data_IF_467574546748
#
_entry.id   IF_467574546748
#
_cell.length_a   1.000
_cell.length_b   1.000
_cell.length_c   1.000
_cell.angle_alpha   90.00
_cell.angle_beta   90.00
_cell.angle_gamma   90.00
#
_symmetry.space_group_name_H-M   'P 1'
#
loop_
_entity.id
_entity.type
_entity.pdbx_description
1 polymer ?
#
# COMPACT_ATOMS: atom_id res chain seq x y z
N UNK A 1 -22.67 16.75 -10.12
CA UNK A 1 -23.99 17.10 -10.24
C UNK A 1 -23.22 17.68 -8.25
N UNK A 2 -23.65 18.46 -8.00
CA UNK A 2 -23.30 19.38 -6.61
C UNK A 2 -24.30 19.19 -5.66
N UNK A 3 -24.74 19.00 -4.92
CA UNK A 3 -25.88 18.66 -3.53
C UNK A 3 -26.04 19.79 -3.55
N UNK A 4 -27.62 19.92 -2.87
CA UNK A 4 -28.09 21.08 -2.80
C UNK A 4 -27.95 21.11 -0.83
N UNK A 5 -27.41 21.99 -0.46
CA UNK A 5 -27.31 22.36 0.89
C UNK A 5 -28.47 22.02 2.00
N UNK A 6 -29.81 21.04 1.64
CA UNK A 6 -31.02 20.84 2.36
C UNK A 6 -30.45 19.16 1.91
N UNK A 7 -29.91 18.67 1.22
CA UNK A 7 -29.40 17.37 0.90
C UNK A 7 -28.82 17.12 1.44
N UNK A 8 -27.89 18.05 1.64
CA UNK A 8 -26.49 17.84 2.66
C UNK A 8 -27.13 17.66 3.60
N UNK A 9 -27.47 18.61 4.37
CA UNK A 9 -27.72 18.59 5.52
C UNK A 9 -28.33 17.07 6.39
N UNK A 10 -29.31 16.63 5.32
CA UNK A 10 -30.24 15.64 5.81
C UNK A 10 -29.04 14.39 5.76
N UNK A 11 -28.27 14.27 4.72
CA UNK A 11 -27.27 13.34 4.66
C UNK A 11 -26.50 12.87 5.97
N UNK A 12 -26.14 14.46 6.36
CA UNK A 12 -25.16 14.31 7.60
C UNK A 12 -26.22 14.29 8.68
N UNK A 13 -27.26 14.03 8.69
CA UNK A 13 -28.37 14.08 9.57
C UNK A 13 -27.82 12.13 10.26
N UNK A 14 -28.33 11.48 8.48
CA UNK A 14 -27.60 10.63 8.80
C UNK A 14 -27.16 9.54 8.94
N UNK A 15 -25.71 10.20 8.66
CA UNK A 15 -24.44 9.69 9.21
C UNK A 15 -24.37 9.87 11.20
N UNK A 16 -24.76 11.31 11.37
CA UNK A 16 -24.45 11.60 12.56
C UNK A 16 -25.54 11.29 13.74
N UNK A 17 -26.66 10.16 12.82
CA UNK A 17 -27.34 9.44 13.88
C UNK A 17 -26.58 7.80 14.14
N UNK A 18 -25.75 7.31 13.15
CA UNK A 18 -24.96 5.96 13.53
C UNK A 18 -24.66 5.76 14.70
N UNK A 19 -24.98 4.45 15.72
CA UNK A 19 -23.95 4.14 16.62
C UNK A 19 -23.48 3.82 16.95
N UNK A 20 -22.98 2.94 15.62
CA UNK A 20 -21.63 1.89 15.84
C UNK A 20 -21.07 2.50 14.66
N UNK A 21 -19.76 1.87 14.47
CA UNK A 21 -18.69 2.14 13.48
C UNK A 21 -18.94 1.52 12.37
N UNK A 22 -19.62 0.25 12.41
CA UNK A 22 -20.53 -0.94 11.18
C UNK A 22 -21.17 0.32 10.39
N UNK A 23 -22.51 0.79 10.91
CA UNK A 23 -23.59 1.52 10.29
C UNK A 23 -23.01 2.73 10.14
N UNK A 24 -22.11 3.46 10.70
CA UNK A 24 -21.36 4.64 10.17
C UNK A 24 -20.66 4.56 9.15
N UNK A 25 -20.11 3.73 8.88
CA UNK A 25 -19.51 2.99 7.52
C UNK A 25 -20.68 2.68 6.40
N UNK A 26 -21.58 1.89 7.00
CA UNK A 26 -23.04 1.27 5.83
C UNK A 26 -23.33 2.64 5.29
N UNK A 27 -24.07 3.52 6.24
CA UNK A 27 -24.15 4.70 5.91
C UNK A 27 -23.47 5.43 5.15
N UNK A 28 -22.45 5.79 5.18
CA UNK A 28 -21.37 6.53 4.27
C UNK A 28 -20.92 6.36 3.27
N UNK A 29 -20.77 4.55 2.97
CA UNK A 29 -20.68 3.95 1.56
C UNK A 29 -21.70 4.32 0.92
N UNK A 30 -23.37 4.60 1.25
CA UNK A 30 -24.17 4.66 0.59
C UNK A 30 -25.03 6.26 0.26
N UNK A 31 -24.06 6.80 1.25
CA UNK A 31 -24.23 8.64 1.08
C UNK A 31 -23.50 8.93 0.17
N UNK A 32 -24.57 10.11 -0.71
CA UNK A 32 -24.13 10.81 -1.62
C UNK A 32 -23.28 12.05 -1.63
N UNK A 33 -22.99 12.62 -0.35
CA UNK A 33 -21.71 13.24 0.29
C UNK A 33 -20.35 12.99 -0.39
N UNK A 34 -19.66 14.31 -0.74
CA UNK A 34 -18.11 13.94 -1.37
C UNK A 34 -17.08 13.82 0.00
N UNK A 35 -16.32 13.55 -0.62
CA UNK A 35 -15.05 12.90 0.34
C UNK A 35 -14.34 13.72 1.12
N UNK A 36 -14.62 15.21 0.83
CA UNK A 36 -14.21 16.38 2.30
C UNK A 36 -15.34 16.48 2.96
N UNK A 37 -16.84 16.19 2.34
CA UNK A 37 -17.72 16.17 3.19
C UNK A 37 -17.90 15.39 4.22
N UNK A 38 -17.74 14.00 4.31
CA UNK A 38 -17.59 12.99 5.11
C UNK A 38 -16.35 13.15 5.77
N UNK A 39 -14.60 13.15 5.37
CA UNK A 39 -14.24 13.48 6.04
C UNK A 39 -14.60 14.54 7.84
N UNK A 40 -15.20 15.58 7.05
CA UNK A 40 -15.52 16.63 8.49
C UNK A 40 -16.85 16.35 8.93
N UNK A 41 -17.59 15.54 8.81
CA UNK A 41 -19.20 14.63 9.49
C UNK A 41 -18.23 13.40 10.13
N UNK A 42 -17.16 12.86 10.31
CA UNK A 42 -16.23 11.85 10.91
C UNK A 42 -15.81 12.42 12.00
N UNK A 43 -14.93 13.33 11.92
CA UNK A 43 -14.89 13.76 12.76
C UNK A 43 -15.49 14.39 14.13
N UNK A 44 -17.06 14.71 13.74
CA UNK A 44 -17.84 15.24 14.58
C UNK A 44 -18.38 14.10 14.99
N UNK A 45 -18.94 12.97 14.58
CA UNK A 45 -19.13 11.90 14.71
C UNK A 45 -17.92 11.39 15.81
N UNK A 46 -17.02 10.95 15.37
CA UNK A 46 -16.08 10.92 16.56
C UNK A 46 -15.76 11.24 17.93
N UNK A 47 -16.19 12.60 17.57
CA UNK A 47 -16.23 13.10 18.54
C UNK A 47 -17.51 13.01 19.97
N UNK A 48 -18.60 12.59 18.85
CA UNK A 48 -20.02 12.35 19.76
C UNK A 48 -19.76 11.06 20.65
N UNK A 49 -19.00 9.98 20.03
CA UNK A 49 -19.24 8.81 20.07
C UNK A 49 -18.30 7.99 20.65
N UNK A 50 -17.00 8.87 21.18
CA UNK A 50 -15.66 7.97 21.81
C UNK A 50 -15.38 7.19 20.96
N UNK A 51 -15.79 6.86 20.04
CA UNK A 51 -15.26 5.47 19.32
C UNK A 51 -13.91 6.15 18.25
N UNK A 52 -13.00 5.70 17.84
CA UNK A 52 -11.58 6.09 17.09
C UNK A 52 -11.41 5.94 15.70
N UNK A 53 -10.50 6.53 15.23
CA UNK A 53 -10.25 6.07 13.73
C UNK A 53 -9.65 4.77 13.52
N UNK A 54 -9.43 4.17 14.41
CA UNK A 54 -8.89 2.67 14.20
C UNK A 54 -10.30 1.75 14.47
N UNK A 55 -11.12 2.04 14.86
CA UNK A 55 -12.42 1.49 14.56
C UNK A 55 -13.37 1.77 13.85
N UNK A 56 -13.55 2.63 13.17
CA UNK A 56 -14.04 2.80 11.65
C UNK A 56 -12.93 2.44 10.81
N UNK A 57 -11.66 2.47 10.94
CA UNK A 57 -11.03 1.62 9.80
C UNK A 57 -11.01 -0.16 10.03
N UNK A 58 -11.33 -0.79 10.95
CA UNK A 58 -11.43 -1.53 11.36
C UNK A 58 -12.91 -2.68 10.51
N UNK A 59 -14.13 -1.34 10.97
CA UNK A 59 -15.38 -1.82 10.14
C UNK A 59 -15.54 -1.71 9.00
N UNK A 60 -14.69 -0.53 8.55
CA UNK A 60 -14.41 -0.71 7.07
C UNK A 60 -13.78 -1.81 5.98
N UNK A 61 -12.82 -2.20 7.15
CA UNK A 61 -12.15 -3.21 6.33
C UNK A 61 -13.14 -4.80 6.46
N UNK A 62 -13.70 -4.75 7.53
CA UNK A 62 -14.69 -5.98 7.72
C UNK A 62 -16.13 -5.75 6.79
N UNK A 63 -16.29 -4.55 5.90
CA UNK A 63 -17.52 -4.47 5.71
C UNK A 63 -17.05 -4.61 3.76
N UNK A 64 -18.55 -5.41 3.36
CA UNK A 64 -18.13 -6.65 2.19
C UNK A 64 -18.45 -5.02 1.11
N UNK A 65 -19.27 -4.65 0.93
CA UNK A 65 -19.92 -3.51 -0.41
C UNK A 65 -18.13 -2.33 0.03
N UNK A 66 -17.78 -2.26 0.96
CA UNK A 66 -16.64 -1.39 0.92
C UNK A 66 -15.08 -2.13 0.04
N UNK A 67 -15.17 -3.95 0.20
CA UNK A 67 -14.23 -4.70 -0.12
C UNK A 67 -14.40 -4.84 -1.91
N UNK A 68 -16.00 -4.70 -2.25
CA UNK A 68 -16.52 -4.51 -3.69
C UNK A 68 -15.90 -3.46 -4.12
N UNK A 69 -16.24 -2.21 -3.40
CA UNK A 69 -16.15 -0.69 -4.82
C UNK A 69 -14.57 -0.53 -4.45
N UNK A 70 -13.89 -0.96 -2.86
CA UNK A 70 -12.09 -0.88 -3.05
C UNK A 70 -11.28 -1.50 -4.60
N UNK A 71 -12.07 -2.88 -4.85
CA UNK A 71 -11.65 -3.60 -5.79
C UNK A 71 -12.27 -3.23 -6.87
N UNK A 72 -13.23 -2.97 -7.37
CA UNK A 72 -13.70 -2.15 -8.15
C UNK A 72 -12.62 -1.06 -9.21
N UNK A 73 -11.99 -1.79 -10.30
CA UNK A 73 -11.74 -1.06 -11.33
C UNK A 73 -10.08 -1.14 -11.31
N UNK A 74 -9.72 -2.16 -10.16
CA UNK A 74 -8.18 -2.36 -9.48
C UNK A 74 -7.27 -2.72 -10.56
N UNK A 75 -7.72 -4.27 -11.16
CA UNK A 75 -6.84 -4.55 -11.83
C UNK A 75 -6.73 -3.51 -13.55
N UNK A 76 -7.65 -2.55 -13.66
CA UNK A 76 -7.56 -1.77 -15.19
C UNK A 76 -6.36 -0.56 -14.40
N UNK A 77 -6.66 -0.04 -13.13
CA UNK A 77 -5.71 0.71 -12.08
C UNK A 77 -4.05 0.51 -12.46
N UNK A 78 -4.20 -1.11 -12.24
CA UNK A 78 -2.80 -1.65 -11.81
C UNK A 78 -1.97 -1.73 -13.06
N UNK A 79 -3.06 -2.63 -14.63
CA UNK A 79 -2.44 -2.81 -15.59
C UNK A 79 -1.73 -1.16 -16.09
N UNK A 80 -2.80 -0.17 -16.28
CA UNK A 80 -2.43 1.10 -16.07
C UNK A 80 -1.13 1.91 -15.64
N UNK A 81 -0.87 1.22 -13.95
CA UNK A 81 0.27 1.33 -13.85
C UNK A 81 1.99 0.52 -14.46
N UNK A 82 1.20 -0.47 -14.67
CA UNK A 82 2.34 -1.57 -14.84
C UNK A 82 2.71 -0.99 -16.51
N UNK A 83 2.01 -0.88 -16.72
CA UNK A 83 2.60 -0.07 -18.64
C UNK A 83 3.25 1.44 -18.35
N UNK A 84 2.51 2.22 -17.78
CA UNK A 84 3.32 3.80 -17.14
C UNK A 84 4.89 3.96 -16.92
N UNK A 85 5.21 2.71 -15.81
CA UNK A 85 6.15 2.63 -15.24
C UNK A 85 7.24 1.03 -15.96
N UNK A 86 6.98 0.37 -17.09
CA UNK A 86 7.11 0.07 -17.50
C UNK A 86 8.60 0.07 -18.59
N UNK A 87 9.91 0.45 -18.10
CA UNK A 87 10.97 1.46 -18.30
C UNK A 87 11.95 0.20 -18.97
N UNK A 88 11.86 -0.52 -19.65
CA UNK A 88 12.09 -1.57 -20.49
C UNK A 88 12.50 -1.64 -21.57
N UNK A 89 11.83 -0.71 -22.47
CA UNK A 89 12.16 -0.23 -24.02
C UNK A 89 12.05 -1.49 -24.66
N UNK A 90 12.83 -1.72 -25.69
CA UNK A 90 13.15 -2.89 -26.45
C UNK A 90 13.64 -4.29 -25.79
N UNK A 91 14.40 -4.18 -24.77
CA UNK A 91 14.73 -5.28 -24.09
C UNK A 91 14.04 -6.23 -23.62
N UNK A 92 13.63 -7.79 -24.47
CA UNK A 92 13.62 -8.65 -24.11
C UNK A 92 14.19 -9.69 -23.13
N UNK A 93 13.57 -10.07 -22.04
CA UNK A 93 14.04 -10.51 -21.26
C UNK A 93 13.76 -10.07 -19.80
N UNK A 94 14.27 -10.79 -18.77
CA UNK A 94 14.18 -10.33 -17.80
C UNK A 94 15.61 -9.47 -17.23
N UNK A 95 15.93 -8.59 -16.21
CA UNK A 95 17.15 -7.71 -15.76
C UNK A 95 17.99 -8.88 -15.01
N UNK A 96 18.81 -8.95 -15.74
CA UNK A 96 19.71 -9.72 -14.85
C UNK A 96 20.61 -8.53 -13.54
N UNK A 97 20.63 -9.35 -12.49
CA UNK A 97 20.67 -8.14 -11.10
C UNK A 97 22.25 -8.96 -10.37
N UNK A 98 23.22 -8.22 -11.46
CA UNK A 98 24.36 -7.96 -10.93
C UNK A 98 24.68 -7.50 -9.53
N UNK A 99 26.12 -7.96 -9.28
CA UNK A 99 26.25 -7.55 -7.27
C UNK A 99 26.62 -6.26 -7.41
N UNK A 100 27.00 -5.29 -8.71
CA UNK A 100 27.32 -3.64 -8.56
C UNK A 100 25.53 -3.40 -8.84
N UNK A 101 25.15 -4.22 -9.50
CA UNK A 101 23.25 -3.30 -9.93
C UNK A 101 22.77 -3.33 -8.32
N UNK A 102 22.93 -5.19 -7.72
CA UNK A 102 22.44 -4.61 -6.14
C UNK A 102 22.72 -3.64 -5.58
N UNK A 103 24.01 -3.32 -5.76
CA UNK A 103 24.94 -2.64 -4.33
C UNK A 103 24.18 -1.24 -4.56
N UNK A 104 24.51 -0.84 -6.17
CA UNK A 104 24.03 0.33 -6.35
C UNK A 104 22.22 0.62 -5.78
N UNK A 105 21.56 -0.44 -6.02
CA UNK A 105 20.31 -0.43 -5.75
C UNK A 105 19.78 -0.06 -4.04
N UNK A 106 20.85 -0.45 -3.46
CA UNK A 106 20.91 -0.69 -2.18
C UNK A 106 20.75 0.54 -1.51
N UNK A 107 21.81 1.73 -2.37
CA UNK A 107 22.17 2.86 -1.89
C UNK A 107 20.83 3.79 -2.48
N UNK A 108 20.39 3.74 -3.40
CA UNK A 108 19.72 4.30 -4.03
C UNK A 108 18.19 4.81 -3.11
N UNK A 109 18.01 3.10 -3.01
CA UNK A 109 16.72 2.72 -2.15
C UNK A 109 16.49 3.70 -0.78
N UNK A 110 17.78 4.32 -0.40
CA UNK A 110 17.10 5.20 0.94
C UNK A 110 16.79 6.69 0.36
N UNK A 111 16.62 6.71 -0.81
CA UNK A 111 16.28 8.04 -1.13
C UNK A 111 15.18 7.81 -2.96
N UNK A 112 14.91 7.09 -3.45
CA UNK A 112 14.60 7.42 -4.52
C UNK A 112 12.80 6.13 -4.47
N UNK A 113 12.03 6.49 -4.74
CA UNK A 113 10.73 5.89 -5.05
C UNK A 113 10.76 4.73 -6.10
N UNK A 114 9.51 3.73 -5.71
CA UNK A 114 9.97 2.81 -7.04
C UNK A 114 10.34 2.86 -7.92
N UNK A 115 9.11 4.28 -8.77
CA UNK A 115 9.27 3.88 -10.32
C UNK A 115 10.82 5.26 -10.86
N UNK A 116 11.62 5.97 -9.96
CA UNK A 116 12.33 6.65 -10.24
C UNK A 116 13.73 5.31 -10.19
N UNK A 117 13.10 4.35 -9.40
CA UNK A 117 14.42 3.11 -9.45
C UNK A 117 14.38 1.96 -10.75
N UNK A 118 12.75 1.82 -10.87
CA UNK A 118 12.41 1.35 -12.24
C UNK A 118 13.00 2.06 -13.80
N UNK A 119 12.77 3.55 -13.74
CA UNK A 119 13.38 4.00 -15.01
C UNK A 119 14.86 4.07 -14.95
N UNK A 120 15.75 4.91 -13.73
CA UNK A 120 17.08 4.24 -13.68
C UNK A 120 18.01 2.93 -14.00
N UNK A 121 17.03 1.70 -13.36
CA UNK A 121 17.59 0.32 -13.76
C UNK A 121 16.95 0.29 -15.18
N UNK A 122 16.16 0.89 -15.75
CA UNK A 122 15.75 0.44 -17.26
C UNK A 122 15.10 -0.96 -17.02
N UNK A 123 13.81 -1.05 -15.90
CA UNK A 123 13.29 -2.27 -15.71
C UNK A 123 11.85 -2.06 -15.44
N UNK A 124 11.01 -2.80 -14.99
CA UNK A 124 9.56 -2.51 -14.66
C UNK A 124 9.96 -2.45 -13.55
N UNK A 125 8.38 -1.90 -12.56
CA UNK A 125 7.92 -1.49 -11.47
C UNK A 125 7.77 -2.89 -10.86
N UNK A 126 7.16 -4.37 -10.88
CA UNK A 126 7.42 -5.42 -10.50
C UNK A 126 9.08 -5.55 -10.19
N UNK A 127 9.83 -5.57 -11.15
CA UNK A 127 11.11 -6.15 -10.65
C UNK A 127 12.07 -4.67 -9.91
N UNK A 128 12.04 -4.32 -9.69
CA UNK A 128 12.18 -3.03 -8.34
C UNK A 128 11.80 -3.44 -7.50
N UNK A 129 10.59 -3.66 -7.23
CA UNK A 129 9.28 -4.46 -6.18
C UNK A 129 9.78 -5.35 -5.67
N UNK A 130 10.14 -6.09 -6.67
CA UNK A 130 10.77 -7.82 -6.42
C UNK A 130 11.96 -7.87 -5.33
N UNK A 131 12.86 -6.76 -5.78
CA UNK A 131 14.16 -6.64 -5.07
C UNK A 131 14.21 -6.23 -3.60
N UNK A 132 13.33 -5.01 -3.70
CA UNK A 132 13.19 -4.52 -2.08
C UNK A 132 12.70 -5.17 -1.42
N UNK A 133 11.63 -6.38 -1.67
CA UNK A 133 10.74 -7.19 -1.04
C UNK A 133 12.13 -8.35 -0.38
N UNK A 134 13.24 -8.00 -1.25
CA UNK A 134 14.07 -9.22 -0.68
C UNK A 134 15.00 -8.30 0.18
N UNK A 135 15.35 -7.37 0.06
CA UNK A 135 16.50 -6.44 0.64
C UNK A 135 15.94 -6.46 2.73
N UNK A 136 14.06 -6.13 2.07
CA UNK A 136 13.56 -6.27 3.41
C UNK A 136 13.45 -7.38 4.12
N UNK A 137 13.19 -8.71 3.31
CA UNK A 137 13.46 -10.09 4.49
C UNK A 137 14.47 -10.22 4.82
N UNK A 138 16.09 -9.86 4.05
CA UNK A 138 17.19 -10.06 4.31
C UNK A 138 17.46 -8.99 5.51
N UNK A 139 16.92 -8.10 5.93
CA UNK A 139 17.15 -7.05 6.76
C UNK A 139 16.59 -7.82 8.20
N UNK A 140 15.16 -8.39 7.94
CA UNK A 140 14.42 -8.89 8.87
C UNK A 140 15.17 -10.19 9.51
N UNK A 141 16.04 -10.91 8.47
CA UNK A 141 16.55 -12.10 9.21
C UNK A 141 18.01 -11.71 9.97
N UNK A 142 18.01 -10.95 9.45
CA UNK A 142 19.38 -9.99 10.03
C UNK A 142 18.55 -9.68 11.40
N UNK A 143 18.21 -8.88 11.82
CA UNK A 143 17.67 -8.47 13.29
C UNK A 143 17.22 -9.66 13.67
N UNK A 144 16.59 -10.18 13.03
CA UNK A 144 15.93 -11.58 13.90
C UNK A 144 17.25 -12.45 14.77
N UNK A 145 18.55 -12.67 13.65
CA UNK A 145 19.93 -13.16 14.47
C UNK A 145 20.27 -12.11 15.43
N UNK A 146 19.64 -11.11 15.95
CA UNK A 146 20.57 -9.94 16.78
C UNK A 146 22.18 -9.50 15.67
N UNK A 147 22.19 -9.48 14.65
CA UNK A 147 23.71 -9.38 14.14
C UNK A 147 23.43 -8.03 13.52
N UNK A 148 24.40 -6.99 13.42
CA UNK A 148 24.60 -5.50 12.87
C UNK A 148 24.26 -5.86 11.66
N UNK A 149 23.29 -4.81 10.86
CA UNK A 149 23.15 -4.61 9.48
C UNK A 149 24.06 -4.06 8.80
N UNK A 150 24.98 -4.77 7.82
CA UNK A 150 26.04 -4.34 7.38
C UNK A 150 25.56 -4.58 5.49
N UNK A 151 26.07 -3.76 4.68
CA UNK A 151 25.50 -3.66 3.23
C UNK A 151 25.88 -5.11 2.39
N UNK A 152 27.28 -5.42 2.97
CA UNK A 152 27.99 -6.70 2.59
C UNK A 152 27.20 -7.97 2.61
N UNK A 153 26.42 -7.53 4.12
CA UNK A 153 25.68 -8.87 4.41
C UNK A 153 24.61 -9.26 3.79
N UNK A 154 24.05 -8.17 3.86
CA UNK A 154 22.42 -8.11 3.35
C UNK A 154 22.79 -8.20 1.57
N UNK A 155 23.57 -7.87 0.56
CA UNK A 155 23.96 -8.32 -0.40
C UNK A 155 24.75 -9.57 -0.86
N UNK A 156 24.81 -10.41 0.37
CA UNK A 156 25.04 -11.71 0.23
C UNK A 156 23.57 -13.30 0.75
N UNK A 157 23.09 -12.40 1.54
CA UNK A 157 21.45 -12.80 2.27
C UNK A 157 20.94 -12.48 0.73
N UNK A 158 20.68 -11.32 0.00
CA UNK A 158 19.46 -11.31 -1.23
C UNK A 158 19.95 -12.05 -2.21
N UNK A 159 21.13 -13.08 -2.11
CA UNK A 159 21.08 -13.72 -3.65
C UNK A 159 20.61 -14.72 -3.59
N UNK A 160 19.88 -15.43 -2.57
CA UNK A 160 18.77 -16.11 -2.04
C UNK A 160 17.50 -16.18 -2.91
N UNK A 161 16.95 -17.03 -3.45
CA UNK A 161 15.84 -17.10 -3.95
C UNK A 161 14.79 -16.04 -2.61
N UNK A 162 13.39 -15.51 -3.07
CA UNK A 162 12.47 -14.94 -2.03
C UNK A 162 11.67 -16.14 -1.11
N UNK A 163 11.59 -17.24 -2.08
CA UNK A 163 11.36 -18.01 -0.92
C UNK A 163 12.08 -19.06 -0.27
N UNK A 164 13.73 -19.11 -0.30
CA UNK A 164 14.32 -19.15 0.84
C UNK A 164 15.04 -18.39 1.94
N UNK A 165 14.46 -17.14 1.72
CA UNK A 165 14.89 -16.36 2.33
C UNK A 165 13.80 -15.98 3.70
N UNK A 166 12.31 -16.10 2.40
CA UNK A 166 10.87 -16.72 3.99
C UNK A 166 11.29 -17.99 4.90
N UNK A 167 11.71 -18.65 4.01
CA UNK A 167 11.48 -20.22 5.21
C UNK A 167 12.74 -19.61 6.00
N UNK A 168 13.94 -19.32 6.05
CA UNK A 168 14.92 -19.18 6.73
C UNK A 168 14.33 -17.69 8.03
N UNK A 169 13.56 -17.24 7.59
CA UNK A 169 12.87 -16.36 8.52
C UNK A 169 11.71 -16.74 9.43
N UNK A 170 11.33 -17.51 9.23
CA UNK A 170 10.40 -18.66 9.69
C UNK A 170 10.71 -19.13 10.59
N UNK A 171 12.56 -20.10 10.24
CA UNK A 171 12.85 -20.93 11.18
C UNK A 171 13.49 -20.28 12.65
N UNK A 172 13.68 -19.07 12.34
CA UNK A 172 14.76 -17.97 12.90
C UNK A 172 13.67 -17.08 14.34
#
# INVERSE_FOLDING_TARGET
>A
MKLSIPKINEEKNKLMTAKTPEEYIERSLKSKLGSGQKGSITVKWLKKTNYTFADLQRARTNNSSWKEIKGKGSYARNAKRLEKYNFKGSQKGKKEWTKENLSELYDLNKTKKDWELAEHFHTSLPAINHIRRKFKLAKMIMEKKNEKIAKKKILLIIQKNEKALRAELNSL
#
